data_IF_578042531693
#
_entry.id   IF_578042531693
#
_cell.length_a   1.000
_cell.length_b   1.000
_cell.length_c   1.000
_cell.angle_alpha   90.00
_cell.angle_beta   90.00
_cell.angle_gamma   90.00
#
_symmetry.space_group_name_H-M   'P 1'
#
loop_
_entity.id
_entity.type
_entity.pdbx_description
1 polymer ?
#
# COMPACT_ATOMS: atom_id res chain seq x y z
N UNK A 1 -30.27 -26.66 -13.61
CA UNK A 1 -29.70 -25.29 -13.82
C UNK A 1 -29.11 -24.31 -12.68
N UNK A 2 -27.96 -24.22 -12.55
CA UNK A 2 -27.51 -23.74 -11.48
C UNK A 2 -27.46 -22.10 -11.30
N UNK A 3 -28.36 -21.83 -10.69
CA UNK A 3 -28.25 -19.95 -10.36
C UNK A 3 -27.32 -19.23 -10.05
N UNK A 4 -26.84 -18.60 -10.84
CA UNK A 4 -25.65 -17.52 -10.86
C UNK A 4 -26.18 -16.52 -9.55
N UNK A 5 -25.63 -16.49 -8.67
CA UNK A 5 -25.86 -15.65 -7.31
C UNK A 5 -24.83 -14.83 -7.60
N UNK A 6 -25.03 -13.31 -7.20
CA UNK A 6 -24.40 -12.33 -6.87
C UNK A 6 -22.99 -12.96 -5.80
N UNK A 7 -21.58 -12.28 -6.12
CA UNK A 7 -20.37 -13.02 -5.34
C UNK A 7 -20.46 -12.05 -4.15
N UNK A 8 -20.63 -13.21 -3.02
CA UNK A 8 -20.52 -12.98 -1.72
C UNK A 8 -19.10 -12.56 -1.66
N UNK A 9 -18.21 -11.92 -0.63
CA UNK A 9 -17.22 -11.61 0.19
C UNK A 9 -16.77 -12.80 0.21
N UNK A 10 -15.50 -12.66 -1.06
CA UNK A 10 -14.62 -14.17 -1.70
C UNK A 10 -13.77 -14.05 0.10
N UNK A 11 -13.30 -14.97 0.75
CA UNK A 11 -12.44 -15.40 1.50
C UNK A 11 -11.03 -16.30 0.97
N UNK A 12 -9.92 -15.59 1.14
CA UNK A 12 -9.15 -16.59 0.58
C UNK A 12 -8.71 -17.38 1.74
N UNK A 13 -8.51 -18.37 1.00
CA UNK A 13 -8.07 -19.96 1.92
C UNK A 13 -6.80 -19.53 2.56
N UNK A 14 -6.88 -20.33 3.76
CA UNK A 14 -5.65 -20.48 4.79
C UNK A 14 -4.28 -20.13 4.31
N UNK A 15 -3.09 -19.79 4.98
CA UNK A 15 -1.95 -20.04 3.99
C UNK A 15 -1.35 -21.38 3.75
N UNK A 16 -1.77 -22.08 4.81
CA UNK A 16 -0.63 -23.41 4.80
C UNK A 16 -1.84 -24.54 3.13
N UNK A 17 -3.11 -23.86 2.96
CA UNK A 17 -4.01 -24.06 1.96
C UNK A 17 -3.80 -23.84 0.21
N UNK A 18 -2.60 -22.49 0.20
CA UNK A 18 -2.70 -21.57 -0.95
C UNK A 18 -1.54 -22.59 -1.20
N UNK A 19 -1.30 -22.65 -2.31
CA UNK A 19 -0.34 -23.32 -3.15
C UNK A 19 0.17 -24.58 -2.77
N UNK A 20 -0.87 -25.20 -2.03
CA UNK A 20 -0.74 -26.90 -1.36
C UNK A 20 0.25 -27.78 -2.53
N UNK A 21 -0.26 -27.84 -3.37
CA UNK A 21 -0.27 -28.58 -4.21
C UNK A 21 1.50 -28.26 -4.90
N UNK A 22 2.14 -26.81 -4.71
CA UNK A 22 3.48 -27.10 -4.79
C UNK A 22 4.02 -27.19 -3.64
N UNK A 23 3.79 -27.08 -2.19
CA UNK A 23 4.37 -27.14 -1.31
C UNK A 23 4.57 -28.89 -0.85
N UNK A 24 3.57 -29.78 -1.44
CA UNK A 24 3.51 -31.38 -1.23
C UNK A 24 2.55 -31.67 -1.91
N UNK A 25 3.59 -31.77 -3.47
CA UNK A 25 2.86 -32.27 -4.60
C UNK A 25 2.99 -34.15 -4.38
N UNK A 26 3.48 -34.56 -4.01
CA UNK A 26 3.40 -35.69 -3.77
C UNK A 26 1.96 -36.48 -2.69
N UNK A 27 1.69 -35.47 -1.78
CA UNK A 27 -0.04 -35.91 -0.92
C UNK A 27 -1.00 -35.33 -1.98
N UNK A 28 -0.49 -34.31 -2.59
CA UNK A 28 -1.33 -33.73 -3.53
C UNK A 28 -2.18 -34.48 -4.83
N UNK A 29 -1.35 -35.54 -5.29
CA UNK A 29 -1.03 -35.96 -6.48
C UNK A 29 -1.72 -37.07 -6.08
N UNK A 30 -1.42 -38.12 -4.98
CA UNK A 30 -2.42 -39.52 -4.23
C UNK A 30 -3.81 -38.22 -3.56
N UNK A 31 -4.15 -37.05 -3.32
CA UNK A 31 -5.42 -37.00 -2.79
C UNK A 31 -6.14 -37.15 -4.70
N UNK A 32 -5.27 -36.43 -5.47
CA UNK A 32 -6.51 -36.02 -6.75
C UNK A 32 -6.80 -37.05 -7.11
N UNK A 33 -6.01 -38.35 -7.47
CA UNK A 33 -6.13 -40.12 -7.73
C UNK A 33 -7.16 -40.35 -7.01
N UNK A 34 -7.39 -40.29 -5.57
CA UNK A 34 -7.87 -41.32 -4.74
C UNK A 34 -9.09 -40.53 -4.99
N UNK A 35 -9.33 -39.24 -4.71
CA UNK A 35 -10.60 -38.56 -5.02
C UNK A 35 -11.49 -38.52 -6.52
N UNK A 36 -10.85 -39.38 -7.49
CA UNK A 36 -11.28 -39.30 -8.72
C UNK A 36 -11.07 -38.11 -9.61
N UNK A 37 -10.81 -37.13 -8.85
CA UNK A 37 -10.91 -35.64 -9.27
C UNK A 37 -10.29 -35.85 -10.75
N UNK A 38 -8.99 -36.02 -11.13
CA UNK A 38 -8.20 -36.52 -12.55
C UNK A 38 -9.37 -37.18 -13.22
N UNK A 39 -10.54 -37.93 -13.17
CA UNK A 39 -11.29 -38.61 -14.13
C UNK A 39 -12.13 -37.54 -14.35
N UNK A 40 -12.73 -36.73 -12.99
CA UNK A 40 -13.36 -35.62 -13.60
C UNK A 40 -13.33 -34.53 -14.45
N UNK A 41 -11.88 -34.17 -14.01
CA UNK A 41 -11.73 -33.26 -15.13
C UNK A 41 -11.21 -33.75 -16.63
N UNK A 42 -11.08 -35.08 -16.26
CA UNK A 42 -10.52 -35.49 -18.24
C UNK A 42 -12.30 -35.72 -18.59
N UNK A 43 -12.83 -36.08 -17.75
CA UNK A 43 -14.58 -36.13 -18.43
C UNK A 43 -14.55 -34.77 -18.91
N UNK A 44 -14.72 -33.71 -18.41
CA UNK A 44 -15.53 -32.81 -18.23
C UNK A 44 -14.90 -31.70 -19.57
N UNK A 45 -13.55 -31.46 -19.37
CA UNK A 45 -12.55 -30.98 -20.08
C UNK A 45 -11.61 -31.75 -21.40
N UNK A 46 -11.56 -32.63 -21.00
CA UNK A 46 -11.02 -33.78 -22.30
C UNK A 46 -9.77 -33.31 -23.28
N UNK A 47 -9.44 -32.63 -23.78
CA UNK A 47 -8.14 -32.14 -24.30
C UNK A 47 -7.75 -31.07 -23.42
N UNK A 48 -8.22 -29.83 -22.92
CA UNK A 48 -8.54 -28.81 -22.17
C UNK A 48 -7.96 -29.31 -20.92
N UNK A 49 -7.75 -30.62 -20.79
CA UNK A 49 -7.25 -30.81 -18.65
C UNK A 49 -6.13 -30.29 -18.81
N UNK A 50 -5.47 -30.15 -19.32
CA UNK A 50 -3.71 -29.65 -19.06
C UNK A 50 -3.76 -28.43 -19.46
N UNK A 51 -5.13 -27.58 -19.94
CA UNK A 51 -4.62 -26.26 -20.34
C UNK A 51 -3.72 -25.21 -19.08
N UNK A 52 -3.00 -24.93 -19.76
CA UNK A 52 -2.29 -24.26 -19.01
C UNK A 52 -2.20 -22.56 -19.15
N UNK A 53 -2.53 -22.19 -18.85
CA UNK A 53 -2.70 -20.36 -18.96
C UNK A 53 -1.30 -19.88 -19.25
N UNK A 54 -1.10 -19.56 -20.04
CA UNK A 54 -0.15 -19.02 -20.85
C UNK A 54 -0.20 -17.58 -20.06
N UNK A 55 1.12 -17.88 -19.21
CA UNK A 55 1.15 -16.29 -18.63
C UNK A 55 1.22 -15.00 -19.82
N UNK A 56 0.57 -14.36 -19.60
CA UNK A 56 0.79 -13.27 -21.16
C UNK A 56 2.02 -12.91 -21.04
N UNK A 57 2.82 -12.79 -22.41
CA UNK A 57 4.05 -12.92 -22.38
C UNK A 57 3.96 -11.79 -22.66
N UNK A 58 4.73 -10.97 -21.21
CA UNK A 58 5.69 -10.05 -20.38
C UNK A 58 5.20 -10.11 -19.21
N UNK A 59 5.85 -10.66 -17.94
CA UNK A 59 6.11 -10.00 -17.29
C UNK A 59 6.48 -8.47 -17.41
N UNK A 60 5.42 -7.40 -17.34
CA UNK A 60 5.53 -6.42 -16.85
C UNK A 60 6.39 -6.10 -15.51
N UNK A 61 8.19 -6.33 -15.48
CA UNK A 61 8.75 -6.09 -14.32
C UNK A 61 8.42 -4.76 -14.11
N UNK A 62 7.91 -5.05 -12.45
CA UNK A 62 7.48 -3.30 -11.89
C UNK A 62 9.10 -2.68 -12.52
N UNK A 63 8.41 -1.43 -13.10
CA UNK A 63 9.66 -0.75 -13.40
C UNK A 63 10.42 -0.76 -11.97
N UNK A 64 12.03 -0.67 -12.29
CA UNK A 64 12.88 -0.02 -11.47
C UNK A 64 12.29 1.03 -10.58
N UNK A 65 12.88 0.69 -9.43
CA UNK A 65 12.41 2.05 -8.40
C UNK A 65 13.03 3.59 -9.40
N UNK A 66 13.71 3.25 -10.24
CA UNK A 66 13.94 4.64 -11.13
C UNK A 66 13.19 4.87 -12.14
N UNK A 67 11.97 4.70 -12.32
CA UNK A 67 10.90 4.98 -13.46
C UNK A 67 9.84 5.20 -12.99
N UNK A 68 9.50 5.35 -11.89
CA UNK A 68 8.00 6.04 -11.01
C UNK A 68 7.86 7.52 -11.04
N UNK A 69 7.65 8.10 -12.22
CA UNK A 69 7.95 9.73 -12.01
C UNK A 69 6.26 9.70 -11.14
N UNK A 70 5.81 10.55 -10.29
CA UNK A 70 5.00 11.31 -9.93
C UNK A 70 4.67 12.36 -10.66
N UNK A 71 3.39 12.06 -11.34
CA UNK A 71 2.86 13.42 -12.15
C UNK A 71 2.06 13.90 -11.67
N UNK A 72 1.73 15.31 -11.14
CA UNK A 72 0.84 16.47 -10.69
C UNK A 72 -0.03 16.32 -11.52
N UNK A 73 -0.58 15.72 -12.33
CA UNK A 73 -1.65 15.88 -13.63
C UNK A 73 -2.79 14.95 -13.05
N UNK A 74 -3.94 15.80 -12.83
CA UNK A 74 -4.84 15.26 -12.37
C UNK A 74 -5.33 14.01 -13.51
N UNK A 75 -4.87 13.60 -14.01
CA UNK A 75 -4.94 12.70 -15.23
C UNK A 75 -3.84 11.61 -15.53
N UNK A 76 -3.36 11.36 -13.91
CA UNK A 76 -2.14 10.34 -13.94
C UNK A 76 -2.84 8.88 -14.35
N UNK A 77 -2.66 8.15 -14.91
CA UNK A 77 -3.57 6.65 -15.42
C UNK A 77 -2.83 5.90 -14.18
N UNK A 78 -2.49 6.45 -13.37
CA UNK A 78 -2.30 5.70 -12.21
C UNK A 78 -3.13 4.36 -12.24
N UNK A 79 -2.16 3.21 -12.50
CA UNK A 79 -3.21 1.70 -12.24
C UNK A 79 -2.62 1.04 -10.81
N UNK A 80 -3.13 0.85 -9.51
CA UNK A 80 -2.45 0.25 -8.39
C UNK A 80 -2.37 -1.50 -8.96
N UNK A 81 -1.03 -1.46 -9.02
CA UNK A 81 -0.80 -3.01 -8.72
C UNK A 81 -1.41 -4.49 -8.18
N UNK A 82 -1.43 -5.30 -8.72
CA UNK A 82 -2.41 -6.82 -8.22
C UNK A 82 -1.89 -7.42 -6.61
N UNK A 83 -2.84 -7.85 -5.80
CA UNK A 83 -2.26 -8.03 -4.70
C UNK A 83 -1.02 -8.74 -5.05
N UNK A 84 -1.09 -9.63 -5.66
CA UNK A 84 0.33 -10.63 -6.26
C UNK A 84 1.86 -9.74 -6.30
N UNK A 85 1.87 -9.10 -7.18
CA UNK A 85 2.74 -8.00 -6.96
C UNK A 85 2.83 -6.62 -6.23
N UNK A 86 2.18 -6.64 -5.23
CA UNK A 86 2.20 -5.59 -4.14
C UNK A 86 2.66 -6.76 -2.97
N UNK A 87 2.97 -8.39 -2.99
CA UNK A 87 3.54 -8.62 -2.45
C UNK A 87 5.11 -8.83 -2.39
N UNK A 88 5.07 -8.94 -3.96
CA UNK A 88 6.75 -8.71 -4.09
C UNK A 88 7.39 -7.96 -3.94
N UNK A 89 6.69 -6.79 -3.88
CA UNK A 89 7.70 -5.54 -4.17
C UNK A 89 7.55 -4.87 -2.49
N UNK A 90 6.67 -5.05 -1.98
CA UNK A 90 6.27 -4.36 -0.45
C UNK A 90 7.02 -5.82 0.74
N UNK A 91 7.94 -5.19 1.77
CA UNK A 91 8.40 -5.78 2.63
C UNK A 91 6.65 -6.40 3.45
N UNK A 92 6.85 -7.71 4.60
CA UNK A 92 5.56 -8.48 4.83
C UNK A 92 4.82 -6.85 6.26
N UNK A 93 5.50 -6.36 6.25
CA UNK A 93 4.76 -5.15 7.43
C UNK A 93 4.55 -4.07 6.74
N UNK A 94 4.72 -3.43 5.39
CA UNK A 94 4.83 -2.71 4.22
C UNK A 94 3.31 -3.35 3.68
N UNK A 95 3.25 -4.57 3.47
CA UNK A 95 2.00 -5.17 2.92
C UNK A 95 1.10 -5.30 3.86
N UNK A 96 1.14 -6.00 4.76
CA UNK A 96 0.24 -5.74 6.02
C UNK A 96 -0.47 -4.37 6.64
N UNK A 97 0.50 -3.24 6.68
CA UNK A 97 -0.44 -2.06 6.57
C UNK A 97 -1.02 -1.30 5.79
N UNK A 98 -0.31 -1.35 4.59
CA UNK A 98 -1.43 -0.73 3.71
C UNK A 98 -2.24 -1.70 2.88
N UNK A 99 -2.03 -2.87 2.87
CA UNK A 99 -3.13 -3.68 2.07
C UNK A 99 -3.96 -4.16 3.21
N UNK A 100 -3.51 -4.73 4.32
CA UNK A 100 -4.32 -4.86 5.35
C UNK A 100 -4.77 -4.39 6.99
N UNK A 101 -4.78 -2.90 6.34
CA UNK A 101 -5.13 -2.11 7.67
C UNK A 101 -4.76 -2.57 9.05
N UNK A 102 -3.04 -3.32 8.88
CA UNK A 102 -2.75 -3.26 10.37
C UNK A 102 -1.97 -2.44 10.62
N UNK A 103 -1.14 -2.12 11.68
CA UNK A 103 -0.39 -0.90 12.68
C UNK A 103 0.97 -1.31 13.02
N UNK A 104 2.00 -1.29 12.52
CA UNK A 104 3.54 -1.45 13.32
C UNK A 104 3.76 -0.84 14.54
N UNK A 105 4.59 -1.24 15.19
CA UNK A 105 4.53 -1.04 16.52
C UNK A 105 5.49 1.03 16.58
N UNK A 106 5.03 1.23 17.71
CA UNK A 106 5.45 2.29 18.07
C UNK A 106 6.79 2.45 18.48
N UNK A 107 7.49 3.49 18.62
CA UNK A 107 8.99 3.92 18.41
C UNK A 107 10.07 3.13 18.24
N UNK A 108 9.47 1.89 17.53
CA UNK A 108 10.52 0.85 16.38
C UNK A 108 10.42 1.18 14.95
N UNK A 109 9.75 1.85 14.50
CA UNK A 109 9.68 2.58 13.14
C UNK A 109 10.90 3.06 12.58
N UNK A 110 10.42 3.61 11.10
CA UNK A 110 11.64 4.14 10.58
C UNK A 110 11.55 5.94 10.97
N UNK A 111 10.24 6.23 11.11
CA UNK A 111 10.15 7.90 10.41
C UNK A 111 9.88 8.29 12.21
N UNK A 112 9.20 7.91 13.06
CA UNK A 112 9.37 8.17 14.10
C UNK A 112 9.87 9.60 14.49
N UNK A 113 10.48 9.21 14.56
CA UNK A 113 11.88 10.13 14.68
C UNK A 113 12.60 11.03 13.48
N UNK A 114 12.25 11.00 12.92
CA UNK A 114 13.10 11.42 11.31
C UNK A 114 13.10 13.18 11.43
N UNK A 115 14.24 13.78 11.48
CA UNK A 115 14.21 14.91 11.65
C UNK A 115 14.82 15.44 9.95
N UNK A 116 15.26 15.30 9.02
CA UNK A 116 15.15 15.65 8.01
C UNK A 116 14.16 16.22 7.65
N UNK A 117 15.08 17.47 6.82
CA UNK A 117 13.72 18.15 5.53
C UNK A 117 13.67 17.65 4.59
N UNK A 118 12.40 17.06 3.83
CA UNK A 118 11.74 16.33 2.65
C UNK A 118 10.51 16.37 2.97
N UNK A 119 10.05 15.15 2.24
CA UNK A 119 8.10 14.89 2.18
C UNK A 119 8.20 13.49 2.38
N UNK A 120 7.06 13.34 2.42
CA UNK A 120 6.87 11.69 2.99
C UNK A 120 5.73 11.53 2.03
N UNK A 121 5.97 10.22 1.05
CA UNK A 121 5.02 9.71 0.14
C UNK A 121 4.83 8.50 0.02
N UNK A 122 3.46 8.13 -0.75
CA UNK A 122 2.87 6.62 -0.41
C UNK A 122 3.89 5.50 -1.05
N UNK A 123 3.84 4.23 -0.26
CA UNK A 123 4.98 3.91 -0.76
C UNK A 123 4.39 2.86 -1.89
N UNK A 124 3.12 2.42 -2.21
CA UNK A 124 2.76 2.02 -3.20
C UNK A 124 2.85 2.70 -4.46
N UNK A 125 2.41 4.20 -4.23
CA UNK A 125 1.69 4.79 -5.44
C UNK A 125 2.83 6.39 -5.35
N UNK A 126 3.89 6.51 -5.06
CA UNK A 126 4.71 7.34 -4.64
C UNK A 126 4.14 9.14 -4.67
N UNK A 127 3.09 8.82 -4.44
CA UNK A 127 1.99 10.24 -3.96
C UNK A 127 2.35 10.89 -3.06
N UNK A 128 2.18 12.52 -3.03
CA UNK A 128 2.98 12.72 -2.50
C UNK A 128 1.77 13.83 -1.44
N UNK A 129 2.01 13.01 0.33
CA UNK A 129 1.14 13.03 1.53
C UNK A 129 1.59 14.28 2.33
N UNK A 130 2.64 14.19 2.97
CA UNK A 130 3.27 14.82 3.81
C UNK A 130 4.28 15.41 3.94
N UNK A 131 4.60 16.60 4.38
CA UNK A 131 5.44 17.17 4.68
C UNK A 131 6.69 17.33 5.98
N UNK A 132 7.86 17.37 6.49
CA UNK A 132 8.73 17.05 7.06
C UNK A 132 8.18 18.45 8.04
N UNK A 133 7.54 19.92 7.44
CA UNK A 133 7.67 21.03 7.83
C UNK A 133 6.11 21.07 8.41
N UNK A 134 5.60 20.13 8.57
CA UNK A 134 4.43 19.95 9.37
C UNK A 134 4.07 19.01 10.56
N UNK A 135 5.76 18.00 10.48
CA UNK A 135 5.62 16.72 11.18
C UNK A 135 5.85 17.64 12.67
N UNK A 136 5.67 16.62 13.73
CA UNK A 136 5.79 17.22 15.01
C UNK A 136 6.41 15.91 16.15
N UNK A 137 6.44 16.13 17.22
CA UNK A 137 6.44 15.31 18.28
C UNK A 137 5.38 15.02 18.84
N UNK A 138 4.60 14.29 18.68
CA UNK A 138 3.88 13.83 19.41
C UNK A 138 3.37 12.69 20.83
N UNK A 139 4.61 12.41 20.70
CA UNK A 139 4.94 11.21 21.69
C UNK A 139 4.54 9.94 21.80
N UNK A 140 3.56 9.46 20.46
CA UNK A 140 2.96 8.42 20.33
C UNK A 140 3.45 7.64 19.85
N UNK A 141 4.69 7.84 19.34
CA UNK A 141 5.81 6.78 18.88
C UNK A 141 5.37 6.67 16.80
N UNK A 142 4.80 7.11 16.43
CA UNK A 142 4.11 7.18 15.08
C UNK A 142 4.76 8.59 14.72
N UNK A 143 5.04 8.80 13.39
CA UNK A 143 5.18 9.79 12.38
C UNK A 143 4.14 10.50 12.82
N UNK A 144 3.99 12.05 13.22
CA UNK A 144 2.47 13.12 13.25
C UNK A 144 2.92 14.40 12.54
N UNK A 145 1.86 14.62 11.86
CA UNK A 145 1.48 15.76 10.91
C UNK A 145 0.33 16.75 11.67
N UNK A 146 0.53 17.63 11.24
CA UNK A 146 -0.67 18.64 11.64
C UNK A 146 -1.38 18.65 10.09
N UNK A 147 -1.06 18.22 8.92
CA UNK A 147 -1.81 18.52 8.13
C UNK A 147 -1.09 17.71 6.75
N UNK A 148 -1.86 17.67 6.00
CA UNK A 148 -1.61 16.84 4.32
C UNK A 148 -0.71 17.93 3.27
N UNK A 149 0.10 17.62 2.79
CA UNK A 149 0.86 18.06 2.24
C UNK A 149 0.30 18.53 0.26
N UNK A 150 -0.46 17.66 0.18
CA UNK A 150 -1.69 17.90 -0.91
C UNK A 150 -2.85 17.29 -0.42
N UNK A 151 -3.90 17.72 0.12
CA UNK A 151 -4.84 17.28 0.37
C UNK A 151 -5.86 16.18 -0.09
N UNK A 152 -5.72 16.99 -2.04
CA UNK A 152 -6.23 15.77 -2.34
C UNK A 152 -6.03 14.48 -2.78
N UNK A 153 -4.95 14.18 -2.11
CA UNK A 153 -4.02 12.63 -2.00
C UNK A 153 -3.95 12.04 -1.13
N UNK A 154 -5.13 12.53 0.05
CA UNK A 154 -5.58 12.10 1.42
C UNK A 154 -6.90 11.88 1.41
N UNK A 155 -7.50 10.46 1.82
CA UNK A 155 -9.29 10.43 1.95
C UNK A 155 -9.28 9.95 3.74
N UNK A 156 -10.25 10.58 3.38
CA UNK A 156 -10.90 9.86 5.47
C UNK A 156 -11.70 8.96 5.22
N UNK A 157 -11.83 7.85 5.79
CA UNK A 157 -13.36 7.15 5.91
C UNK A 157 -13.26 6.58 7.66
N UNK A 158 -14.51 6.58 7.95
CA UNK A 158 -15.05 6.18 8.97
C UNK A 158 -14.70 4.73 9.32
N UNK A 159 -13.86 4.48 10.91
CA UNK A 159 -13.15 3.12 10.89
C UNK A 159 -14.09 2.75 12.46
N UNK A 160 -14.52 1.74 12.16
CA UNK A 160 -15.57 1.52 13.54
C UNK A 160 -14.84 -0.09 13.85
N UNK A 161 -13.97 -0.69 13.68
CA UNK A 161 -13.37 -1.04 14.67
C UNK A 161 -12.48 -1.22 15.73
N UNK A 162 -12.63 -2.28 16.69
CA UNK A 162 -11.66 -2.06 17.95
C UNK A 162 -13.01 -1.30 19.01
N UNK A 163 -13.70 -1.33 18.89
CA UNK A 163 -14.60 -0.85 19.78
C UNK A 163 -14.73 0.64 20.01
N UNK A 164 -14.26 1.15 18.81
CA UNK A 164 -13.94 2.93 18.54
C UNK A 164 -14.05 3.18 17.41
N UNK A 165 -15.12 4.82 17.28
CA UNK A 165 -15.20 5.00 16.18
C UNK A 165 -13.48 6.15 16.15
N UNK A 166 -13.38 6.39 14.67
CA UNK A 166 -11.72 6.58 14.26
C UNK A 166 -12.43 7.24 13.42
N UNK A 167 -11.63 8.10 12.61
CA UNK A 167 -11.20 8.47 11.08
C UNK A 167 -9.82 7.75 10.61
N UNK A 168 -10.11 6.73 9.74
CA UNK A 168 -9.07 6.22 9.02
C UNK A 168 -8.89 6.99 7.97
N UNK A 169 -7.29 7.00 7.89
CA UNK A 169 -6.32 8.17 6.65
C UNK A 169 -5.92 7.16 5.76
N UNK A 170 -6.05 7.38 4.32
CA UNK A 170 -6.01 6.94 3.34
C UNK A 170 -5.15 7.73 2.08
N UNK A 171 -4.25 7.00 1.04
CA UNK A 171 -3.87 7.83 0.23
C UNK A 171 -4.97 7.48 -1.15
N UNK A 172 -5.28 8.01 -1.96
CA UNK A 172 -5.88 8.66 -3.03
C UNK A 172 -5.93 7.95 -4.00
N UNK A 173 -4.62 7.66 -4.68
CA UNK A 173 -4.28 6.34 -5.68
C UNK A 173 -4.30 5.28 -5.71
N UNK A 174 -3.14 4.97 -4.45
CA UNK A 174 -3.05 3.84 -4.18
C UNK A 174 -4.21 2.77 -2.88
N UNK A 175 -5.10 4.13 -2.45
CA UNK A 175 -5.78 3.58 -1.18
C UNK A 175 -5.41 2.52 -0.32
N UNK A 176 -4.36 3.01 -0.04
CA UNK A 176 -3.50 2.51 1.29
C UNK A 176 -3.67 3.00 2.32
N UNK A 177 -3.91 2.24 2.78
CA UNK A 177 -4.20 2.52 4.41
C UNK A 177 -2.84 2.95 5.42
N UNK A 178 -3.11 4.35 5.60
CA UNK A 178 -2.29 5.41 6.11
C UNK A 178 -1.90 5.28 7.76
N UNK A 179 -3.25 5.79 8.44
CA UNK A 179 -3.58 5.48 9.84
C UNK A 179 -4.42 6.45 10.11
N UNK A 180 -4.45 7.17 10.99
CA UNK A 180 -5.98 7.22 11.93
C UNK A 180 -5.47 9.27 11.75
N UNK A 181 -6.54 10.06 11.90
CA UNK A 181 -6.79 11.63 12.05
C UNK A 181 -7.42 11.40 13.61
N UNK A 182 -6.95 12.74 14.37
CA UNK A 182 -7.33 12.76 15.72
C UNK A 182 -7.25 14.50 15.63
N UNK A 183 -7.98 14.97 16.32
CA UNK A 183 -8.53 16.17 16.97
C UNK A 183 -7.68 16.71 18.03
N UNK A 184 -6.39 16.37 18.43
CA UNK A 184 -5.80 16.37 19.62
C UNK A 184 -4.39 16.91 19.37
N UNK A 185 -4.50 17.53 17.97
CA UNK A 185 -3.04 18.16 17.36
C UNK A 185 -2.80 19.40 18.21
N UNK A 186 -2.08 20.01 17.38
CA UNK A 186 -1.13 21.28 17.98
C UNK A 186 -2.06 22.20 16.90
N UNK A 187 -2.16 23.70 17.56
CA UNK A 187 -2.35 25.21 16.75
C UNK A 187 -1.17 25.09 15.65
N UNK A 188 -1.85 25.80 14.03
CA UNK A 188 -2.93 26.15 14.41
C UNK A 188 -4.40 24.95 13.48
N UNK A 189 -3.93 23.93 13.58
CA UNK A 189 -5.30 22.84 12.72
C UNK A 189 -5.64 22.15 13.42
N UNK A 190 -4.92 22.06 14.81
CA UNK A 190 -5.76 21.23 16.03
C UNK A 190 -5.47 19.59 15.55
N UNK A 191 -5.55 19.06 14.52
CA UNK A 191 -5.52 18.08 13.78
C UNK A 191 -3.91 17.21 13.98
N UNK A 192 -4.16 15.99 13.85
CA UNK A 192 -2.42 15.17 14.54
C UNK A 192 -3.07 13.69 13.20
N UNK A 193 -2.82 13.90 12.37
CA UNK A 193 -2.49 12.56 11.21
C UNK A 193 -1.47 11.73 11.90
N UNK A 194 -1.48 10.73 12.84
CA UNK A 194 -0.65 9.47 13.09
C UNK A 194 -0.72 8.61 11.82
N UNK A 195 0.27 8.76 11.25
CA UNK A 195 1.15 7.86 10.25
C UNK A 195 1.65 7.08 10.32
N UNK A 196 1.85 5.44 9.95
CA UNK A 196 2.20 4.22 9.78
C UNK A 196 3.69 4.48 9.11
N UNK A 197 4.83 4.50 9.86
CA UNK A 197 5.99 4.70 8.99
C UNK A 197 6.03 3.70 7.61
N UNK A 198 5.59 2.56 8.05
CA UNK A 198 5.61 1.25 6.67
C UNK A 198 4.75 1.82 5.85
N UNK A 199 3.99 3.18 5.54
CA UNK A 199 3.19 3.47 4.88
C UNK A 199 3.96 3.60 3.97
N UNK A 200 4.65 4.80 4.26
CA UNK A 200 5.32 5.81 3.71
C UNK A 200 6.84 5.75 2.86
N UNK A 201 7.02 6.30 2.19
CA UNK A 201 8.88 6.65 1.64
C UNK A 201 9.12 8.07 1.92
N UNK A 202 10.52 7.99 2.26
CA UNK A 202 11.02 9.59 2.41
C UNK A 202 11.60 10.00 1.51
N UNK A 203 11.64 11.55 1.15
CA UNK A 203 12.23 11.88 0.40
C UNK A 203 13.31 13.00 0.73
N UNK A 204 14.28 13.37 0.89
CA UNK A 204 14.93 14.41 1.56
C UNK A 204 14.78 15.49 0.24
N UNK A 205 15.03 16.56 1.23
CA UNK A 205 14.63 18.08 0.64
C UNK A 205 15.87 18.44 -0.95
N UNK A 206 16.99 17.59 -0.88
CA UNK A 206 17.61 17.90 -1.62
C UNK A 206 18.19 16.68 -2.84
N UNK A 207 17.38 15.88 -2.80
CA UNK A 207 16.87 14.92 -3.46
C UNK A 207 15.39 14.96 -4.16
N UNK A 208 14.70 15.80 -3.97
CA UNK A 208 13.63 16.06 -4.52
C UNK A 208 13.53 16.10 -5.99
N UNK A 209 14.55 16.89 -6.44
CA UNK A 209 14.51 16.88 -8.32
C UNK A 209 15.02 15.56 -8.83
N UNK A 210 16.14 14.92 -8.28
CA UNK A 210 16.63 13.47 -8.79
C UNK A 210 15.19 12.56 -8.74
N UNK A 211 14.31 12.71 -7.91
CA UNK A 211 13.41 11.47 -7.58
C UNK A 211 11.93 12.06 -8.06
N UNK A 212 12.11 13.25 -8.98
CA UNK A 212 10.50 13.96 -10.17
C UNK A 212 9.90 14.18 -8.68
N UNK A 213 10.00 15.18 -7.91
CA UNK A 213 9.32 16.15 -7.46
C UNK A 213 9.69 17.78 -6.84
N UNK A 214 10.32 17.98 -7.70
CA UNK A 214 11.02 19.51 -7.99
C UNK A 214 9.66 20.69 -7.25
N UNK A 215 8.56 20.52 -7.80
CA UNK A 215 7.42 21.38 -7.08
C UNK A 215 7.39 21.75 -5.94
N UNK A 216 8.34 20.63 -4.94
CA UNK A 216 8.32 21.03 -3.75
C UNK A 216 9.37 21.43 -2.83
N UNK A 217 10.59 21.58 -3.47
CA UNK A 217 11.51 22.20 -3.70
C UNK A 217 11.63 23.73 -2.68
N UNK A 218 10.77 24.26 -3.24
CA UNK A 218 10.56 25.49 -2.88
C UNK A 218 10.39 25.45 -1.21
N UNK A 219 9.60 24.95 -0.82
CA UNK A 219 9.26 24.56 0.83
C UNK A 219 10.36 24.21 1.41
N UNK A 220 11.66 23.75 0.77
CA UNK A 220 12.74 24.21 1.72
C UNK A 220 13.71 24.70 1.29
N UNK A 221 13.44 25.99 0.42
CA UNK A 221 14.49 27.28 0.17
C UNK A 221 14.30 27.80 1.55
N UNK A 222 15.54 28.54 1.58
CA UNK A 222 15.78 29.56 2.71
C UNK A 222 15.39 30.89 1.70
N UNK A 223 14.99 32.02 2.62
CA UNK A 223 14.51 33.26 1.99
C UNK A 223 16.03 33.72 1.39
N UNK A 224 17.29 33.20 1.58
CA UNK A 224 18.08 33.93 0.79
C UNK A 224 18.91 33.56 -0.19
N UNK A 225 18.03 32.17 -0.95
CA UNK A 225 18.32 31.58 -2.07
C UNK A 225 17.23 32.69 -3.06
N UNK A 226 16.41 33.09 -2.79
CA UNK A 226 14.98 33.77 -3.20
C UNK A 226 15.51 35.20 -3.93
N UNK A 227 16.91 36.01 -4.03
CA UNK A 227 17.25 37.25 -4.75
C UNK A 227 18.05 36.53 -5.77
#
# INVERSE_FOLDING_TARGET
MTPIRDLATFYPAEEYHQDYYLKNPTHYLGYRIGSGRDRFIASVWGKDKDYKIEKPAKETTMPAKDSFQWSNDANSNYVKPGAIELKKSLDPTQYRVTQEHGTERPFTNEFWNEKREGIYVDIVSGEPLFSSKDKFASGTGWPSFTKPLVDSNVTEKVDRSLFSVRTEVRSLHADSHLGHVFDDGPAPTGMRYCINSAALRFIPSDELDAEGYEHFAGLFMTKEETK
#
